data_IF_101912261254
#
_entry.id   IF_101912261254
#
_cell.length_a   1.000
_cell.length_b   1.000
_cell.length_c   1.000
_cell.angle_alpha   90.00
_cell.angle_beta   90.00
_cell.angle_gamma   90.00
#
_symmetry.space_group_name_H-M   'P 1'
#
loop_
_entity.id
_entity.type
_entity.pdbx_description
1 polymer ?
#
# COMPACT_ATOMS: atom_id res chain seq x y z
N UNK A 1 -3.40 18.24 8.57
CA UNK A 1 -2.78 16.73 8.09
C UNK A 1 -3.29 16.82 6.80
N UNK A 2 -2.22 16.24 5.89
CA UNK A 2 -2.43 16.25 4.15
C UNK A 2 -3.63 14.91 4.02
N UNK A 3 -4.47 15.27 3.22
CA UNK A 3 -5.60 14.06 2.64
C UNK A 3 -4.88 13.31 1.10
N UNK A 4 -4.46 12.09 1.76
CA UNK A 4 -4.31 11.26 0.59
C UNK A 4 -5.56 11.08 -0.25
N UNK A 5 -5.76 10.77 -1.18
CA UNK A 5 -6.65 11.00 -2.24
C UNK A 5 -6.56 9.16 -2.75
N UNK A 6 -7.56 8.00 -2.51
CA UNK A 6 -6.46 6.32 -2.84
C UNK A 6 -7.59 5.54 -3.75
N UNK A 7 -6.98 5.23 -4.28
CA UNK A 7 -8.17 3.97 -5.13
C UNK A 7 -7.93 2.58 -5.21
N UNK A 8 -8.05 1.96 -5.55
CA UNK A 8 -8.18 0.22 -5.57
C UNK A 8 -8.27 -0.34 -6.50
N UNK A 9 -7.21 -1.51 -7.16
CA UNK A 9 -7.53 -1.37 -8.52
C UNK A 9 -7.15 -3.10 -8.04
N UNK A 10 -7.22 -3.98 -8.86
CA UNK A 10 -6.80 -5.33 -9.57
C UNK A 10 -6.49 -5.81 -10.70
N UNK A 11 -4.71 -5.65 -10.67
CA UNK A 11 -4.46 -6.32 -12.05
C UNK A 11 -4.45 -7.36 -12.38
N UNK A 12 -3.87 -8.43 -13.52
CA UNK A 12 -3.47 -9.45 -13.36
C UNK A 12 -2.31 -9.40 -14.45
N UNK A 13 -1.24 -9.54 -14.06
CA UNK A 13 0.47 -10.22 -14.30
C UNK A 13 0.66 -11.57 -14.31
N UNK A 14 1.30 -12.22 -15.62
CA UNK A 14 1.65 -13.22 -15.64
C UNK A 14 0.82 -14.54 -15.02
N UNK A 15 -0.87 -14.20 -15.22
CA UNK A 15 -1.70 -15.48 -14.31
C UNK A 15 -1.89 -15.19 -13.18
N UNK A 16 -1.23 -13.71 -12.51
CA UNK A 16 -1.27 -13.63 -11.01
C UNK A 16 -2.37 -12.24 -10.85
N UNK A 17 -2.78 -12.06 -9.92
CA UNK A 17 -3.69 -10.82 -9.53
C UNK A 17 -2.88 -10.27 -8.47
N UNK A 18 -3.02 -9.07 -8.91
CA UNK A 18 -2.34 -7.97 -8.25
C UNK A 18 -3.43 -6.96 -7.38
N UNK A 19 -3.23 -6.98 -6.28
CA UNK A 19 -4.50 -5.90 -5.78
C UNK A 19 -3.42 -4.68 -5.48
N UNK A 20 -3.55 -3.64 -5.71
CA UNK A 20 -3.03 -2.46 -5.71
C UNK A 20 -4.11 -1.50 -5.16
N UNK A 21 -3.46 -0.10 -4.31
CA UNK A 21 -3.81 0.97 -3.70
C UNK A 21 -2.94 2.25 -4.53
N UNK A 22 -3.72 2.71 -5.24
CA UNK A 22 -3.19 3.94 -6.00
C UNK A 22 -3.25 5.35 -5.54
N UNK A 23 -2.07 6.08 -5.18
CA UNK A 23 -2.38 7.21 -4.70
C UNK A 23 -2.09 8.46 -5.83
N UNK A 24 -2.73 8.75 -6.32
CA UNK A 24 -3.06 10.30 -6.69
C UNK A 24 -2.35 12.03 -6.14
N UNK A 25 -2.39 11.38 -4.77
CA UNK A 25 -1.97 12.93 -4.09
C UNK A 25 -0.36 12.70 -4.29
N UNK A 26 0.46 14.10 -4.61
CA UNK A 26 1.83 14.24 -4.25
C UNK A 26 2.01 13.72 -3.09
N UNK A 27 3.35 12.94 -2.60
CA UNK A 27 4.13 12.64 -3.43
C UNK A 27 3.53 10.82 -3.39
N UNK A 28 3.37 10.38 -5.24
CA UNK A 28 2.12 9.12 -5.23
C UNK A 28 3.59 8.44 -5.13
N UNK A 29 2.60 7.19 -3.83
CA UNK A 29 3.02 5.84 -3.73
C UNK A 29 1.15 4.70 -4.18
N UNK A 30 2.31 4.17 -5.14
CA UNK A 30 1.37 3.01 -4.72
C UNK A 30 1.54 1.96 -3.87
N UNK A 31 0.29 0.84 -3.64
CA UNK A 31 0.81 0.22 -2.20
C UNK A 31 0.31 -1.31 -2.67
N UNK A 32 0.44 -2.55 -2.79
CA UNK A 32 0.25 -3.78 -2.79
C UNK A 32 -0.39 -4.15 -1.61
N UNK A 33 -1.20 -5.08 -1.91
CA UNK A 33 -1.70 -5.63 -0.74
C UNK A 33 -2.01 -6.47 -0.97
N UNK A 34 -1.02 -7.30 0.12
CA UNK A 34 -1.14 -8.55 0.32
C UNK A 34 -1.76 -9.38 1.25
N UNK A 35 -2.63 -10.39 0.91
CA UNK A 35 -3.34 -11.03 1.73
C UNK A 35 -2.42 -11.98 2.61
N UNK A 36 -2.73 -12.30 3.89
CA UNK A 36 -1.93 -13.26 5.16
C UNK A 36 -2.95 -13.60 5.90
N UNK A 37 -2.40 -14.48 7.10
CA UNK A 37 -3.60 -15.41 7.89
C UNK A 37 -2.79 -14.98 9.00
N UNK A 38 -3.32 -14.96 10.60
CA UNK A 38 -2.81 -14.68 11.84
C UNK A 38 -2.02 -15.62 11.76
N UNK A 39 -2.20 -16.89 11.38
CA UNK A 39 -0.75 -17.97 11.72
C UNK A 39 0.72 -17.47 10.94
N UNK A 40 0.35 -17.03 10.05
CA UNK A 40 1.64 -16.97 8.88
C UNK A 40 2.39 -15.27 9.03
N UNK A 41 1.41 -14.75 9.93
CA UNK A 41 1.41 -12.90 9.39
C UNK A 41 2.99 -12.44 9.53
N UNK A 42 3.24 -13.03 10.84
CA UNK A 42 4.46 -12.48 11.87
C UNK A 42 5.82 -12.79 10.40
N UNK A 43 5.69 -14.26 9.63
CA UNK A 43 6.54 -14.60 8.84
C UNK A 43 6.75 -13.71 7.85
N UNK A 44 5.50 -13.61 7.09
CA UNK A 44 5.15 -12.68 5.79
C UNK A 44 5.53 -11.21 5.47
N UNK A 45 5.04 -11.15 7.37
CA UNK A 45 5.73 -9.86 7.42
C UNK A 45 7.60 -9.75 7.91
N UNK A 46 7.93 -10.77 8.28
CA UNK A 46 9.31 -10.44 8.85
C UNK A 46 10.16 -10.35 6.72
N UNK A 47 9.55 -11.55 5.86
CA UNK A 47 9.85 -11.58 4.66
C UNK A 47 9.85 -10.22 3.76
N UNK A 48 8.97 -9.44 3.95
CA UNK A 48 8.32 -7.99 3.43
C UNK A 48 9.08 -7.10 3.54
N UNK A 49 9.09 -7.07 5.39
CA UNK A 49 9.77 -5.90 5.82
C UNK A 49 11.44 -6.00 5.40
N UNK A 50 11.89 -7.17 5.15
CA UNK A 50 13.08 -6.99 4.90
C UNK A 50 14.10 -6.98 2.94
N UNK A 51 12.71 -6.30 2.12
CA UNK A 51 12.74 -6.18 1.40
C UNK A 51 12.48 -5.11 0.95
N UNK A 52 11.48 -4.24 1.51
CA UNK A 52 10.26 -2.95 1.49
C UNK A 52 9.99 -2.29 2.70
N UNK A 53 9.60 -1.04 2.48
CA UNK A 53 8.83 -0.28 3.32
C UNK A 53 7.31 -1.19 2.88
N UNK A 54 6.54 -1.39 4.52
CA UNK A 54 5.30 -2.54 4.73
C UNK A 54 4.63 -0.95 6.06
N UNK A 55 3.61 -1.37 5.83
CA UNK A 55 2.25 -1.19 6.25
C UNK A 55 1.21 -1.98 6.73
N UNK A 56 0.98 -2.05 8.29
CA UNK A 56 0.11 -3.20 8.66
C UNK A 56 -0.58 -2.55 9.94
N UNK A 57 -1.83 -3.68 10.31
CA UNK A 57 -2.46 -3.37 11.39
C UNK A 57 -2.13 -4.34 12.54
N UNK A 58 -1.45 -3.80 13.76
CA UNK A 58 -1.11 -4.72 14.49
C UNK A 58 -2.65 -5.87 15.54
N UNK A 59 -3.41 -5.26 15.48
CA UNK A 59 -4.93 -5.48 15.70
C UNK A 59 -5.35 -7.00 14.46
N UNK A 60 -4.93 -6.34 13.09
CA UNK A 60 -5.74 -7.03 11.82
C UNK A 60 -4.10 -7.54 10.95
N UNK A 61 -4.03 -8.72 11.57
CA UNK A 61 -3.14 -9.72 11.01
C UNK A 61 -3.67 -10.52 9.31
N UNK A 62 -4.58 -10.08 8.80
CA UNK A 62 -5.21 -10.77 7.53
C UNK A 62 -4.52 -10.15 6.14
N UNK A 63 -3.49 -8.83 6.35
CA UNK A 63 -3.12 -8.24 5.06
C UNK A 63 -1.80 -7.60 5.64
N UNK A 64 -0.53 -7.11 4.88
CA UNK A 64 0.27 -6.67 4.97
C UNK A 64 0.16 -5.77 3.63
N UNK A 65 0.72 -4.44 3.66
CA UNK A 65 0.61 -3.25 2.53
C UNK A 65 2.44 -3.17 2.22
N UNK A 66 2.51 -3.48 0.71
CA UNK A 66 3.88 -3.66 0.77
C UNK A 66 3.66 -2.42 -0.47
N UNK A 67 4.63 -1.15 -0.48
CA UNK A 67 5.64 0.07 -1.27
C UNK A 67 5.59 -0.98 -2.54
N UNK A 68 4.88 -0.82 -3.81
CA UNK A 68 4.70 -1.16 -5.00
C UNK A 68 5.47 -0.29 -6.16
N UNK A 69 5.89 0.87 -5.74
CA UNK A 69 6.60 2.02 -6.78
C UNK A 69 5.51 3.57 -6.67
N UNK A 70 5.90 4.15 -7.28
CA UNK A 70 5.30 5.78 -7.24
C UNK A 70 5.61 6.28 -8.91
N UNK A 71 4.83 7.23 -9.40
CA UNK A 71 5.48 7.89 -10.67
C UNK A 71 6.16 9.13 -9.67
N UNK A 72 7.29 9.25 -9.77
CA UNK A 72 8.14 10.78 -10.05
C UNK A 72 8.28 10.89 -11.35
N UNK A 73 7.26 11.53 -11.96
CA UNK A 73 7.18 12.36 -13.50
C UNK A 73 7.51 13.48 -12.94
N UNK A 74 8.45 13.90 -12.06
CA UNK A 74 8.79 15.09 -12.36
C UNK A 74 10.37 14.93 -12.07
N UNK A 75 11.86 16.15 -12.67
CA UNK A 75 12.89 15.86 -12.27
C UNK A 75 13.15 15.86 -10.75
N UNK A 76 13.96 14.90 -10.66
CA UNK A 76 14.34 14.38 -9.32
C UNK A 76 15.23 15.58 -8.24
N UNK A 77 15.02 16.45 -8.11
CA UNK A 77 15.80 17.18 -7.19
C UNK A 77 15.48 16.97 -5.45
N UNK A 78 16.63 17.33 -4.91
CA UNK A 78 17.12 17.15 -3.80
C UNK A 78 16.11 17.54 -3.01
N UNK A 79 15.56 18.66 -3.18
CA UNK A 79 14.00 19.10 -1.72
C UNK A 79 13.30 18.18 -2.31
N UNK A 80 12.84 17.99 -3.56
CA UNK A 80 11.89 16.47 -3.29
C UNK A 80 12.03 15.23 -3.26
N UNK A 81 13.52 15.13 -2.38
CA UNK A 81 13.80 13.92 -2.37
C UNK A 81 13.16 13.32 -0.81
N UNK A 82 13.38 14.15 0.24
CA UNK A 82 12.97 15.19 1.57
C UNK A 82 11.73 14.80 1.69
N UNK A 83 10.60 15.53 0.87
CA UNK A 83 9.36 15.55 0.92
C UNK A 83 8.60 14.18 0.52
N UNK A 84 9.28 13.12 -0.67
CA UNK A 84 8.91 12.12 -0.63
C UNK A 84 9.20 11.16 0.38
N UNK A 85 10.61 11.11 0.99
CA UNK A 85 10.90 10.60 2.03
C UNK A 85 9.91 10.47 3.52
N UNK A 86 9.76 11.56 3.62
CA UNK A 86 8.68 12.02 4.47
C UNK A 86 7.20 11.51 4.45
N UNK A 87 6.97 11.95 2.95
CA UNK A 87 5.56 11.36 2.49
C UNK A 87 5.41 9.98 2.33
N UNK A 88 6.75 9.29 2.17
CA UNK A 88 6.09 7.98 1.78
C UNK A 88 5.72 7.26 3.31
N UNK A 89 6.47 7.20 4.56
CA UNK A 89 5.47 6.74 5.85
C UNK A 89 4.21 7.79 5.96
N UNK A 90 4.08 9.08 5.39
CA UNK A 90 3.10 9.38 6.22
C UNK A 90 1.23 8.65 5.26
N UNK A 91 1.88 8.07 3.94
CA UNK A 91 1.34 8.08 2.69
C UNK A 91 1.00 5.93 3.36
N UNK A 92 2.03 5.32 3.67
CA UNK A 92 1.93 4.23 4.12
C UNK A 92 0.95 3.84 5.14
N UNK A 93 0.77 5.03 6.41
CA UNK A 93 -0.26 4.69 7.52
C UNK A 93 -1.30 5.33 7.20
N UNK A 94 -1.65 6.46 6.04
CA UNK A 94 -2.99 6.73 5.48
C UNK A 94 -3.63 5.39 4.42
N UNK A 95 -2.69 4.75 3.71
CA UNK A 95 -3.20 3.92 3.31
C UNK A 95 -3.61 2.84 4.19
N UNK A 96 -3.16 2.44 5.47
CA UNK A 96 -3.44 0.95 6.53
C UNK A 96 -4.86 1.60 7.18
N UNK A 97 -4.74 3.04 7.41
CA UNK A 97 -6.52 3.47 8.09
C UNK A 97 -7.26 3.21 6.25
N UNK A 98 -6.96 3.49 5.52
CA UNK A 98 -7.75 3.73 4.07
C UNK A 98 -8.64 2.54 3.90
N UNK A 99 -7.25 1.65 3.56
CA UNK A 99 -7.70 0.01 3.62
C UNK A 99 -8.47 -0.79 4.59
N UNK A 100 -8.29 -0.74 5.79
CA UNK A 100 -9.21 -1.16 7.20
C UNK A 100 -10.52 -0.46 6.59
N UNK A 101 -11.09 0.66 6.61
CA UNK A 101 -12.23 1.03 6.50
C UNK A 101 -13.00 0.44 5.23
N UNK A 102 -12.09 0.29 4.29
CA UNK A 102 -12.93 0.17 2.94
C UNK A 102 -13.08 -1.75 2.58
N UNK A 103 -12.04 -2.31 2.68
CA UNK A 103 -11.58 -3.47 2.11
C UNK A 103 -12.73 -4.93 2.59
N UNK A 104 -14.26 -4.50 3.37
CA UNK A 104 -15.07 -5.42 3.14
C UNK A 104 -16.38 -4.95 2.16
N UNK A 105 -16.21 -3.74 2.18
CA UNK A 105 -16.68 -3.54 0.57
C UNK A 105 -16.04 -3.31 -0.66
N UNK A 106 -15.05 -3.33 -1.05
CA UNK A 106 -14.04 -3.85 -1.63
C UNK A 106 -14.05 -5.15 -2.05
N UNK A 107 -13.84 -6.27 -1.64
CA UNK A 107 -14.50 -7.77 -1.30
C UNK A 107 -15.09 -8.35 -1.47
N UNK A 108 -16.51 -7.42 -0.77
CA UNK A 108 -17.84 -8.13 -1.87
C UNK A 108 -17.98 -7.59 -3.24
N UNK A 109 -17.68 -6.73 -3.82
CA UNK A 109 -17.69 -6.14 -5.40
C UNK A 109 -16.82 -7.48 -6.08
N UNK A 110 -15.71 -7.76 -5.76
CA UNK A 110 -14.43 -8.65 -6.73
C UNK A 110 -15.09 -10.33 -6.36
N UNK A 111 -16.05 -10.49 -5.89
CA UNK A 111 -16.68 -11.80 -5.80
C UNK A 111 -17.84 -11.83 -6.23
N UNK A 112 -18.48 -11.04 -6.95
CA UNK A 112 -19.73 -11.04 -8.49
C UNK A 112 -19.33 -11.16 -9.32
#
# INVERSE_FOLDING_TARGET
>A
MKTYDFHYSVHEVDGKLFKLIECSTWPRLNVQVIDTTPDRFEDDLNVIKSRSLCGYSPHDKTFILKHAGGEGNGELKQSNLDEIFDGMNEIMNAAVKWWMKNKKTLNTTHNK
#
